data_IF_653652995826
#
_entry.id   IF_653652995826
#
_cell.length_a   1.000
_cell.length_b   1.000
_cell.length_c   1.000
_cell.angle_alpha   90.00
_cell.angle_beta   90.00
_cell.angle_gamma   90.00
#
_symmetry.space_group_name_H-M   'P 1'
#
loop_
_entity.id
_entity.type
_entity.pdbx_description
1 polymer ?
#
# COMPACT_ATOMS: atom_id res chain seq x y z
N UNK A 1 -25.35 51.42 18.16
CA UNK A 1 -23.70 51.15 17.75
C UNK A 1 -23.26 49.61 18.30
N UNK A 2 -23.62 48.75 17.05
CA UNK A 2 -22.82 47.62 16.90
C UNK A 2 -21.24 47.67 16.07
N UNK A 3 -20.65 46.99 17.38
CA UNK A 3 -18.84 47.09 17.01
C UNK A 3 -19.05 45.51 16.22
N UNK A 4 -18.70 45.59 15.41
CA UNK A 4 -18.38 44.65 13.87
C UNK A 4 -16.87 44.07 14.48
N UNK A 5 -16.61 42.72 15.10
CA UNK A 5 -15.46 41.96 15.86
C UNK A 5 -15.11 40.98 13.88
N UNK A 6 -14.45 42.16 13.39
CA UNK A 6 -13.54 40.93 12.60
C UNK A 6 -12.53 39.88 13.11
N UNK A 7 -12.43 39.00 12.81
CA UNK A 7 -12.31 37.73 13.13
C UNK A 7 -10.70 37.56 12.26
N UNK A 8 -9.73 38.43 13.12
CA UNK A 8 -8.28 38.34 12.41
C UNK A 8 -7.79 37.03 11.86
N UNK A 9 -7.91 36.47 10.41
CA UNK A 9 -7.28 35.49 10.14
C UNK A 9 -5.82 34.67 10.69
N UNK A 10 -5.73 34.89 11.55
CA UNK A 10 -4.52 34.39 11.97
C UNK A 10 -3.46 33.60 11.02
N UNK A 11 -3.30 34.25 10.02
CA UNK A 11 -1.95 33.49 8.79
C UNK A 11 -1.08 33.42 8.82
N UNK A 12 -0.38 32.18 10.22
CA UNK A 12 0.79 31.69 10.81
C UNK A 12 1.27 30.61 9.79
N UNK A 13 2.36 30.05 9.40
CA UNK A 13 2.52 29.13 8.66
C UNK A 13 2.55 27.60 9.76
N UNK A 14 1.68 26.94 9.40
CA UNK A 14 1.55 25.69 10.57
C UNK A 14 2.09 24.73 10.00
N UNK A 15 2.51 23.26 10.62
CA UNK A 15 2.72 21.86 10.20
C UNK A 15 1.05 21.22 10.25
N UNK A 16 1.34 20.91 8.58
CA UNK A 16 -0.06 19.78 8.61
C UNK A 16 -0.08 18.90 9.65
N UNK A 17 -0.65 18.00 10.21
CA UNK A 17 -0.61 16.50 10.74
C UNK A 17 -0.20 15.76 10.37
N UNK A 18 -0.06 14.14 10.59
CA UNK A 18 1.14 13.04 9.91
C UNK A 18 -0.15 12.62 9.20
N UNK A 19 -1.24 12.00 9.51
CA UNK A 19 -1.69 11.89 8.80
C UNK A 19 -2.59 12.03 7.94
N UNK A 20 -3.06 13.27 7.64
CA UNK A 20 -3.47 14.33 6.82
C UNK A 20 -2.17 14.32 5.39
N UNK A 21 -1.04 14.63 5.93
CA UNK A 21 0.20 14.56 5.20
C UNK A 21 0.68 12.94 4.29
N UNK A 22 -0.01 11.98 4.98
CA UNK A 22 -0.21 10.81 4.65
C UNK A 22 -1.16 10.93 3.88
N UNK A 23 -2.09 10.97 3.95
CA UNK A 23 -3.29 10.59 3.04
C UNK A 23 -3.10 11.33 1.59
N UNK A 24 -2.62 12.65 1.72
CA UNK A 24 -2.50 13.46 0.98
C UNK A 24 -1.13 13.03 -0.20
N UNK A 25 -0.19 12.79 0.26
CA UNK A 25 1.05 12.19 -0.53
C UNK A 25 0.56 10.61 -0.70
N UNK A 26 0.12 9.70 0.00
CA UNK A 26 -0.95 8.83 -0.45
C UNK A 26 -1.54 8.78 -2.18
N UNK A 27 -2.62 10.04 -1.77
CA UNK A 27 -3.44 10.22 -3.17
C UNK A 27 -2.45 10.46 -4.47
N UNK A 28 -1.38 10.69 -4.58
CA UNK A 28 -0.41 11.17 -5.27
C UNK A 28 0.17 9.95 -6.09
N UNK A 29 0.43 8.59 -5.14
CA UNK A 29 0.88 7.07 -5.59
C UNK A 29 -0.09 6.98 -6.33
N UNK A 30 -1.69 6.64 -5.45
CA UNK A 30 -2.69 5.65 -6.03
C UNK A 30 -4.01 7.36 -6.30
N UNK A 31 -4.12 7.56 -7.82
CA UNK A 31 -4.63 8.46 -7.61
C UNK A 31 -6.67 7.89 -8.15
N UNK A 32 -6.48 6.86 -8.87
CA UNK A 32 -7.54 6.07 -8.95
C UNK A 32 -7.43 4.66 -8.90
N UNK A 33 -8.96 4.26 -9.09
CA UNK A 33 -9.14 2.47 -8.70
C UNK A 33 -8.20 1.89 -10.10
N UNK A 34 -8.12 2.25 -11.56
CA UNK A 34 -7.25 1.78 -12.50
C UNK A 34 -5.53 1.88 -11.56
N UNK A 35 -4.92 2.73 -11.33
CA UNK A 35 -3.89 2.44 -10.52
C UNK A 35 -3.83 1.97 -9.52
N UNK A 36 -4.57 1.60 -8.55
CA UNK A 36 -4.63 0.80 -7.56
C UNK A 36 -4.09 -0.71 -8.06
N UNK A 37 -5.00 -1.14 -8.94
CA UNK A 37 -5.11 -2.28 -9.89
C UNK A 37 -3.58 -2.37 -10.56
N UNK A 38 -3.31 -1.99 -11.55
CA UNK A 38 -1.92 -1.46 -11.49
C UNK A 38 -0.60 -1.75 -10.68
N UNK A 39 -0.66 -1.09 -9.68
CA UNK A 39 0.48 -1.34 -8.20
C UNK A 39 0.25 -2.47 -7.68
N UNK A 40 -1.05 -3.19 -7.59
CA UNK A 40 -0.97 -4.91 -7.65
C UNK A 40 -0.69 -5.58 -8.16
N UNK A 41 -0.77 -5.55 -9.69
CA UNK A 41 -0.36 -6.08 -10.85
C UNK A 41 0.81 -6.28 -11.28
N UNK A 42 1.37 -5.36 -10.64
CA UNK A 42 2.85 -4.82 -10.70
C UNK A 42 3.52 -5.36 -9.73
N UNK A 43 3.16 -5.56 -8.25
CA UNK A 43 4.31 -6.40 -7.27
C UNK A 43 3.88 -7.80 -7.66
N UNK A 44 2.52 -8.20 -8.53
CA UNK A 44 2.43 -9.70 -8.68
C UNK A 44 3.49 -10.34 -9.70
N UNK A 45 3.55 -9.43 -11.28
CA UNK A 45 4.55 -9.76 -11.98
C UNK A 45 5.88 -9.55 -11.80
N UNK A 46 6.47 -8.78 -10.33
CA UNK A 46 7.54 -8.89 -9.91
C UNK A 46 7.98 -9.93 -9.33
N UNK A 47 6.94 -10.73 -8.75
CA UNK A 47 7.05 -12.06 -7.99
C UNK A 47 7.02 -13.19 -8.99
N UNK A 48 6.80 -12.80 -10.12
CA UNK A 48 7.15 -14.03 -11.43
C UNK A 48 5.59 -14.94 -11.67
N UNK A 49 4.68 -14.24 -11.24
CA UNK A 49 3.73 -14.89 -11.01
C UNK A 49 2.23 -14.71 -12.54
N UNK A 50 1.36 -15.29 -12.15
CA UNK A 50 0.33 -14.74 -13.23
C UNK A 50 -0.68 -14.33 -12.43
N UNK A 51 -1.72 -13.60 -12.65
CA UNK A 51 -2.63 -12.73 -11.93
C UNK A 51 -3.96 -12.92 -12.63
N UNK A 52 -5.07 -12.99 -11.10
CA UNK A 52 -6.60 -12.83 -11.74
C UNK A 52 -6.74 -12.00 -10.86
N UNK A 53 -7.94 -11.39 -11.66
CA UNK A 53 -8.65 -9.95 -11.05
C UNK A 53 -9.97 -10.31 -10.66
N UNK A 54 -10.50 -10.11 -9.40
CA UNK A 54 -12.34 -9.92 -9.61
C UNK A 54 -12.58 -8.44 -9.01
N UNK A 55 -13.62 -8.07 -9.53
CA UNK A 55 -14.13 -6.96 -9.21
C UNK A 55 -15.50 -6.89 -8.80
N UNK A 56 -16.28 -6.42 -7.40
CA UNK A 56 -17.57 -6.48 -6.89
C UNK A 56 -18.11 -5.53 -6.63
N UNK A 57 -18.85 -5.40 -7.50
CA UNK A 57 -19.88 -3.83 -7.56
C UNK A 57 -19.10 -3.18 -8.71
N UNK A 58 -18.40 -3.76 -9.64
CA UNK A 58 -17.50 -2.70 -10.67
C UNK A 58 -16.67 -2.28 -9.64
N UNK A 59 -16.04 -2.64 -8.80
CA UNK A 59 -14.46 -1.94 -7.58
C UNK A 59 -15.24 -1.26 -6.47
N UNK A 60 -16.57 -0.96 -6.21
CA UNK A 60 -16.77 0.06 -5.84
C UNK A 60 -17.24 -0.35 -4.28
N UNK A 61 -17.29 -1.78 -3.98
CA UNK A 61 -17.28 -2.46 -3.10
C UNK A 61 -16.16 -3.25 -2.40
N UNK A 62 -15.54 -4.26 -3.49
CA UNK A 62 -13.80 -4.91 -3.57
C UNK A 62 -13.50 -5.12 -4.86
N UNK A 63 -12.39 -5.00 -4.59
CA UNK A 63 -11.09 -5.54 -5.61
C UNK A 63 -10.45 -6.64 -5.27
N UNK A 64 -10.27 -7.73 -5.68
CA UNK A 64 -9.96 -8.89 -5.49
C UNK A 64 -8.41 -8.67 -6.32
N UNK A 65 -7.12 -8.87 -6.04
CA UNK A 65 -5.76 -9.56 -6.95
C UNK A 65 -5.44 -11.03 -6.45
N UNK A 66 -5.50 -11.91 -7.21
CA UNK A 66 -4.92 -13.43 -6.77
C UNK A 66 -3.67 -13.82 -7.93
N UNK A 67 -2.69 -14.01 -6.98
CA UNK A 67 -1.77 -14.80 -8.05
C UNK A 67 -1.26 -16.16 -7.65
N UNK A 68 -0.68 -16.71 -8.46
CA UNK A 68 0.21 -17.65 -7.95
C UNK A 68 2.20 -17.73 -7.65
N UNK A 69 2.60 -16.62 -6.78
CA UNK A 69 3.63 -15.85 -6.84
C UNK A 69 4.70 -16.75 -5.50
N UNK A 70 5.71 -16.38 -5.24
CA UNK A 70 6.25 -16.68 -4.56
C UNK A 70 5.68 -16.55 -2.90
N UNK A 71 4.77 -15.93 -2.31
CA UNK A 71 3.93 -15.44 -1.52
C UNK A 71 4.77 -14.19 -0.95
N UNK A 72 4.70 -13.94 0.49
CA UNK A 72 5.64 -13.13 1.45
C UNK A 72 5.36 -13.77 2.50
N UNK A 73 6.68 -14.05 3.19
CA UNK A 73 7.06 -14.74 4.28
C UNK A 73 6.63 -13.88 5.70
N UNK A 74 6.05 -15.01 6.70
CA UNK A 74 5.23 -14.47 8.00
C UNK A 74 6.33 -13.17 9.06
N UNK A 75 7.51 -13.33 8.66
CA UNK A 75 8.51 -12.28 8.85
C UNK A 75 8.64 -11.32 8.09
N UNK A 76 7.89 -11.40 7.36
CA UNK A 76 7.39 -9.78 6.10
C UNK A 76 6.53 -8.68 6.55
N UNK A 77 5.22 -9.99 7.12
CA UNK A 77 4.22 -9.67 7.10
C UNK A 77 4.05 -8.08 7.60
N UNK A 78 4.73 -7.96 9.32
CA UNK A 78 4.60 -6.51 9.76
C UNK A 78 5.22 -5.89 9.02
N UNK A 79 6.06 -5.96 8.20
CA UNK A 79 6.62 -4.40 7.47
C UNK A 79 6.20 -4.27 6.22
N UNK A 80 5.40 -5.22 5.80
CA UNK A 80 4.78 -5.16 4.68
C UNK A 80 4.04 -3.96 3.84
N UNK A 81 3.08 -2.83 4.60
CA UNK A 81 2.97 -2.06 4.24
C UNK A 81 3.19 -0.48 4.97
N UNK A 82 4.57 -0.78 5.54
CA UNK A 82 5.28 0.26 6.17
C UNK A 82 5.57 0.99 4.97
N UNK A 83 5.68 2.22 4.54
CA UNK A 83 6.26 3.53 4.15
C UNK A 83 7.98 3.08 3.62
N UNK A 84 8.21 3.05 2.57
CA UNK A 84 9.84 3.08 2.00
C UNK A 84 10.59 1.65 2.46
N UNK A 85 9.65 0.83 2.59
CA UNK A 85 10.22 -1.00 2.78
C UNK A 85 10.01 -1.17 1.65
N UNK A 86 10.96 -2.24 1.19
CA UNK A 86 11.07 -2.93 0.03
C UNK A 86 11.78 -4.21 0.16
N UNK A 87 11.91 -5.23 -0.99
CA UNK A 87 12.50 -6.51 -1.05
C UNK A 87 13.33 -5.73 -2.65
N UNK A 88 12.87 -5.49 -3.23
CA UNK A 88 13.44 -4.20 -4.98
C UNK A 88 14.58 -3.75 -4.57
N UNK A 89 14.78 -3.09 -3.67
CA UNK A 89 16.06 -1.92 -3.82
C UNK A 89 16.82 -1.91 -2.50
N UNK A 90 17.91 -1.41 -1.80
CA UNK A 90 18.42 -1.44 -0.55
C UNK A 90 19.47 -0.27 -0.86
N UNK A 91 20.18 -0.09 -1.77
CA UNK A 91 20.40 1.51 -1.43
C UNK A 91 20.42 2.31 -3.21
N UNK A 92 20.53 3.43 -3.11
CA UNK A 92 20.46 4.46 -4.57
C UNK A 92 21.70 3.80 -5.21
N UNK A 93 22.78 2.94 -5.19
CA UNK A 93 23.47 2.72 -6.46
C UNK A 93 22.62 1.57 -7.22
N UNK A 94 22.03 0.86 -6.47
CA UNK A 94 20.70 0.20 -6.96
C UNK A 94 19.98 0.26 -8.22
N UNK A 95 19.53 1.55 -8.07
CA UNK A 95 18.87 2.08 -8.92
C UNK A 95 19.05 2.34 -10.10
N UNK A 96 19.98 2.22 -10.84
CA UNK A 96 20.74 1.96 -12.20
C UNK A 96 20.39 0.23 -12.51
N UNK A 97 19.95 -0.60 -11.77
CA UNK A 97 19.83 -1.60 -12.15
C UNK A 97 18.65 -2.28 -11.54
N UNK A 98 17.39 -1.66 -11.01
CA UNK A 98 16.39 -1.78 -11.24
C UNK A 98 15.38 -2.83 -12.26
N UNK A 99 15.20 -3.75 -12.26
CA UNK A 99 14.82 -4.05 -13.51
C UNK A 99 12.91 -4.90 -13.00
N UNK A 100 12.72 -4.72 -11.87
CA UNK A 100 11.02 -4.20 -11.53
C UNK A 100 10.05 -3.23 -11.66
N UNK A 101 8.98 -3.49 -11.81
CA UNK A 101 8.24 -2.65 -11.66
C UNK A 101 7.98 -1.88 -10.55
N UNK A 102 8.04 -2.26 -9.49
CA UNK A 102 8.19 -1.35 -8.25
C UNK A 102 9.24 -1.44 -7.24
N UNK A 103 9.88 -0.59 -6.48
CA UNK A 103 10.99 -0.44 -5.83
C UNK A 103 10.88 1.02 -4.44
N UNK A 104 10.15 1.65 -4.71
CA UNK A 104 9.38 2.87 -4.11
C UNK A 104 9.27 2.39 -2.34
N UNK A 105 8.47 1.30 -2.26
CA UNK A 105 8.08 0.69 -1.03
C UNK A 105 6.98 1.94 -0.85
N UNK A 106 6.16 2.28 -1.38
CA UNK A 106 4.80 2.78 -1.21
C UNK A 106 3.93 2.60 -1.84
N UNK A 107 3.08 1.51 -2.44
CA UNK A 107 2.15 1.35 -2.91
C UNK A 107 1.42 0.91 -1.77
N UNK A 108 1.44 -0.37 -1.35
CA UNK A 108 0.89 -0.58 -0.37
C UNK A 108 0.71 0.05 1.17
N UNK A 109 1.25 0.96 1.75
CA UNK A 109 1.41 1.69 2.31
C UNK A 109 0.38 3.22 1.94
N UNK A 110 0.17 3.38 0.67
CA UNK A 110 -0.49 4.17 0.29
C UNK A 110 -1.76 4.11 0.13
N UNK A 111 -2.27 2.49 -0.28
CA UNK A 111 -3.61 1.87 -0.73
C UNK A 111 -3.81 1.59 1.17
N UNK A 112 -3.23 1.41 2.01
CA UNK A 112 -3.56 1.53 3.08
C UNK A 112 -3.84 2.39 4.00
N UNK A 113 -3.79 3.82 3.70
CA UNK A 113 -3.60 5.03 3.96
C UNK A 113 -5.46 5.79 3.05
N UNK A 114 -5.96 4.96 2.41
CA UNK A 114 -7.00 5.31 1.48
C UNK A 114 -8.34 4.19 1.28
N UNK A 115 -8.04 3.22 1.67
CA UNK A 115 -8.52 2.20 1.61
C UNK A 115 -8.52 1.04 2.71
N UNK A 116 -9.59 0.28 3.19
CA UNK A 116 -8.92 -1.54 4.31
C UNK A 116 -8.51 -2.01 3.01
N UNK A 117 -7.26 -2.69 3.37
CA UNK A 117 -6.38 -3.73 2.54
C UNK A 117 -6.28 -5.01 3.54
N UNK A 118 -6.13 -6.05 2.77
CA UNK A 118 -6.42 -7.31 3.71
C UNK A 118 -5.25 -8.30 2.60
N UNK A 119 -4.54 -9.20 3.34
CA UNK A 119 -3.08 -9.91 2.64
C UNK A 119 -3.78 -11.07 3.41
N UNK A 120 -3.54 -12.14 2.25
CA UNK A 120 -2.90 -13.65 2.43
C UNK A 120 -2.68 -14.11 1.66
N UNK A 121 -1.33 -14.79 2.06
CA UNK A 121 -0.26 -14.85 1.34
C UNK A 121 -0.12 -16.35 2.14
N UNK A 122 0.64 -17.25 1.29
CA UNK A 122 1.71 -18.69 1.16
C UNK A 122 2.68 -18.28 0.25
N UNK A 123 4.10 -19.03 1.18
CA UNK A 123 5.34 -19.44 0.66
C UNK A 123 5.07 -20.93 0.15
N UNK A 124 5.92 -21.06 -1.08
CA UNK A 124 5.80 -22.24 -1.81
C UNK A 124 7.21 -23.68 -0.95
N UNK A 125 7.83 -23.35 -0.27
CA UNK A 125 8.79 -23.88 0.17
C UNK A 125 7.88 -24.55 1.14
N UNK A 126 7.32 -24.00 1.91
CA UNK A 126 6.56 -24.86 2.93
C UNK A 126 5.37 -25.52 2.92
N UNK A 127 5.51 -27.18 3.77
CA UNK A 127 4.89 -28.48 3.04
C UNK A 127 2.87 -28.31 3.49
N UNK A 128 3.12 -29.63 2.95
CA UNK A 128 1.76 -29.45 2.90
C UNK A 128 0.86 -29.81 4.77
N UNK A 129 -0.13 -28.89 4.60
CA UNK A 129 -0.06 -28.51 5.78
C UNK A 129 0.14 -27.49 6.69
N UNK A 130 0.37 -25.92 6.47
CA UNK A 130 0.72 -25.01 6.93
C UNK A 130 0.03 -23.42 6.73
N UNK A 131 0.09 -22.67 7.96
CA UNK A 131 -0.91 -21.39 7.85
C UNK A 131 -0.61 -20.93 6.94
N UNK A 132 -1.68 -20.22 6.57
CA UNK A 132 -1.99 -18.47 5.10
C UNK A 132 -1.83 -17.89 6.23
N UNK A 133 -0.63 -16.57 5.74
CA UNK A 133 0.11 -15.61 6.53
C UNK A 133 -0.86 -14.39 6.36
N UNK A 134 -1.62 -13.94 7.45
CA UNK A 134 -2.61 -13.28 6.83
C UNK A 134 -2.28 -11.29 7.41
N UNK A 135 -3.10 -10.57 6.75
CA UNK A 135 -2.44 -9.08 7.27
C UNK A 135 -3.89 -8.43 7.02
N UNK A 136 -3.86 -7.30 7.89
CA UNK A 136 -4.91 -6.64 8.06
C UNK A 136 -4.45 -4.96 8.14
N UNK A 137 -4.61 -3.80 7.37
CA UNK A 137 -4.52 -2.47 8.19
C UNK A 137 -5.59 -1.76 9.01
N UNK A 138 -6.70 -2.86 9.12
CA UNK A 138 -7.83 -2.71 10.18
C UNK A 138 -7.74 -3.38 11.41
N UNK A 139 -6.89 -4.65 11.25
CA UNK A 139 -6.70 -4.96 12.39
C UNK A 139 -5.46 -4.47 13.69
N UNK A 140 -6.15 -4.61 15.13
CA UNK A 140 -5.17 -4.28 15.68
C UNK A 140 -3.30 -4.27 15.27
N UNK A 141 -2.49 -3.56 16.07
CA UNK A 141 -0.93 -4.23 15.73
C UNK A 141 -0.78 -4.83 17.31
N UNK A 142 -0.55 -6.12 17.40
CA UNK A 142 -0.14 -6.29 18.76
C UNK A 142 0.86 -6.04 19.17
#
# INVERSE_FOLDING_TARGET
>A
MTTNTATTSNNSIKAIDKESVHMICSGQVVLDMATAVKELLENNLDAGSTSFIKFKQMGLDHITVTDNGSGISDTNLETLALKHYTSKLSSFNDLAHVRSFGFRGEALSSLCALANLTVTTCTGTTGTGQEQGFWSNTLPKE
#
